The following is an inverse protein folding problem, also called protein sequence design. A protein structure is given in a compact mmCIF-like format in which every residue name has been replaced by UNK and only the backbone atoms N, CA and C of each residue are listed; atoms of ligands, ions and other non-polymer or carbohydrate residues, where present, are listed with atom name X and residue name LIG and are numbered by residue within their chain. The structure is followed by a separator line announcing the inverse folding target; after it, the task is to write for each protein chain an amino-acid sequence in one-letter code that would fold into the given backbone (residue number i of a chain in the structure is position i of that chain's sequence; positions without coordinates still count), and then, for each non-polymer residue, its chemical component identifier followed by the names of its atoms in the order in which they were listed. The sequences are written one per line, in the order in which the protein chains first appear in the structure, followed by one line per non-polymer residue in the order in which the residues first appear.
data_IF_410749251195
#
_entry.id   IF_410749251195
#
_cell.length_a   1.000
_cell.length_b   1.000
_cell.length_c   1.000
_cell.angle_alpha   90.00
_cell.angle_beta   90.00
_cell.angle_gamma   90.00
#
_symmetry.space_group_name_H-M   'P 1'
#
loop_
_entity.id
_entity.type
_entity.pdbx_description
1 polymer ?
#
# COMPACT_ATOMS: atom_id res chain seq x y z
N UNK A 1 9.90 -3.93 37.83
CA UNK A 1 8.98 -3.68 38.31
C UNK A 1 8.24 -2.73 37.13
N UNK A 2 6.82 -4.70 36.85
CA UNK A 2 6.44 -4.46 35.81
C UNK A 2 5.40 -3.57 35.97
N UNK A 3 5.32 -2.10 34.74
CA UNK A 3 4.43 -1.50 34.91
C UNK A 3 2.84 -2.03 34.59
N UNK A 4 1.84 -1.46 35.57
CA UNK A 4 0.49 -1.75 35.49
C UNK A 4 -0.28 -0.62 34.68
N UNK A 5 -1.03 -1.00 33.57
CA UNK A 5 -2.35 -0.48 33.21
C UNK A 5 -3.91 -0.79 33.40
N UNK A 6 -4.45 0.25 34.20
CA UNK A 6 -5.56 -0.41 34.30
C UNK A 6 -6.98 0.79 34.17
N UNK A 7 -8.41 0.16 33.29
CA UNK A 7 -9.33 0.85 33.51
C UNK A 7 -10.06 0.00 33.98
N UNK A 8 -11.59 0.56 34.67
CA UNK A 8 -12.79 -0.11 35.16
C UNK A 8 -13.90 0.45 34.34
N UNK A 9 -15.01 -0.06 34.16
CA UNK A 9 -16.30 0.47 33.48
C UNK A 9 -17.72 -0.43 34.24
N UNK A 10 -18.64 0.51 34.02
CA UNK A 10 -19.98 -0.73 34.83
C UNK A 10 -20.64 -0.92 33.45
N UNK A 11 -21.34 -2.10 32.89
CA UNK A 11 -21.92 -2.81 32.21
C UNK A 11 -23.02 -2.19 31.95
N UNK A 12 -23.68 -1.79 30.77
CA UNK A 12 -25.47 -0.90 30.69
C UNK A 12 -26.41 -2.39 31.09
N UNK A 13 -27.58 -1.81 30.96
CA UNK A 13 -28.62 -2.10 31.09
C UNK A 13 -28.65 -3.55 30.00
N UNK A 14 -28.12 -3.11 29.02
CA UNK A 14 -28.12 -3.89 27.76
C UNK A 14 -26.95 -5.44 27.93
N UNK A 15 -26.36 -5.57 29.38
CA UNK A 15 -25.11 -5.98 29.41
C UNK A 15 -24.31 -5.70 28.78
N UNK A 16 -23.45 -4.52 27.87
CA UNK A 16 -22.70 -4.00 27.12
C UNK A 16 -21.77 -3.38 27.70
N UNK A 17 -20.33 -3.16 27.54
CA UNK A 17 -19.42 -2.22 28.37
C UNK A 17 -18.16 -2.24 26.99
N UNK A 18 -17.72 -0.95 27.63
CA UNK A 18 -16.58 -0.57 26.52
C UNK A 18 -15.51 -0.20 27.58
N UNK A 19 -14.41 -0.86 27.19
CA UNK A 19 -13.22 -0.24 28.19
C UNK A 19 -12.23 0.59 27.65
N UNK A 20 -11.68 1.46 28.09
CA UNK A 20 -10.68 1.89 27.02
C UNK A 20 -9.36 1.98 28.08
N UNK A 21 -8.07 1.79 28.18
CA UNK A 21 -6.88 1.88 29.00
C UNK A 21 -5.91 2.49 28.19
N UNK A 22 -5.91 4.39 28.84
CA UNK A 22 -5.29 5.22 28.46
C UNK A 22 -3.73 5.07 28.52
N UNK A 23 -2.62 5.47 27.62
CA UNK A 23 -1.37 5.77 27.61
C UNK A 23 -0.57 4.47 28.32
N UNK A 24 -0.80 3.37 27.34
CA UNK A 24 -0.10 2.52 26.87
C UNK A 24 0.95 2.24 26.20
N UNK A 25 2.04 2.61 26.45
CA UNK A 25 2.95 2.91 25.49
C UNK A 25 3.41 1.85 24.76
N UNK A 26 4.06 2.51 23.31
CA UNK A 26 4.63 1.16 22.45
C UNK A 26 5.73 0.82 23.45
N UNK A 27 5.90 -0.53 22.93
CA UNK A 27 7.66 -1.10 23.33
C UNK A 27 7.68 -2.50 22.58
N UNK A 28 8.68 -2.63 22.46
CA UNK A 28 8.76 -4.01 21.55
C UNK A 28 8.87 -5.74 22.22
N UNK A 29 8.42 -5.38 24.15
CA UNK A 29 8.36 -6.67 24.74
C UNK A 29 6.20 -6.72 24.24
N UNK A 30 5.92 -7.74 24.36
CA UNK A 30 4.09 -7.62 24.51
C UNK A 30 4.01 -7.41 26.20
N UNK A 31 2.45 -7.17 25.80
CA UNK A 31 1.80 -6.79 26.88
C UNK A 31 1.23 -8.08 27.28
N UNK A 32 0.30 -8.29 28.36
CA UNK A 32 -0.64 -9.25 28.91
C UNK A 32 -1.71 -8.93 29.02
N UNK A 33 -2.93 -8.85 28.90
CA UNK A 33 -4.28 -8.22 28.96
C UNK A 33 -5.00 -9.45 29.95
N UNK A 34 -5.36 -8.61 30.85
CA UNK A 34 -6.54 -9.34 31.81
C UNK A 34 -7.68 -8.71 32.27
N UNK A 35 -8.72 -9.53 31.45
CA UNK A 35 -10.51 -9.16 31.79
C UNK A 35 -10.67 -9.98 33.39
N UNK A 36 -10.95 -8.48 34.34
CA UNK A 36 -11.80 -9.24 35.69
C UNK A 36 -12.69 -8.87 35.47
N UNK A 37 -13.91 -9.83 36.22
CA UNK A 37 -15.24 -9.15 36.39
C UNK A 37 -15.03 -9.76 38.45
N UNK A 38 -15.78 -8.16 38.91
CA UNK A 38 -15.65 -8.56 40.62
C UNK A 38 -14.67 -9.33 40.74
N UNK A 39 -13.72 -8.67 40.63
CA UNK A 39 -11.91 -9.11 41.48
C UNK A 39 -11.39 -10.47 40.67
N UNK A 40 -12.78 -11.35 39.82
CA UNK A 40 -11.86 -12.34 39.22
C UNK A 40 -11.85 -11.97 37.88
N UNK A 41 -10.66 -13.00 37.48
CA UNK A 41 -9.83 -13.46 36.13
C UNK A 41 -11.00 -14.25 35.62
N UNK A 42 -11.45 -13.45 34.43
CA UNK A 42 -12.41 -14.26 33.15
C UNK A 42 -11.48 -14.27 32.08
N UNK A 43 -10.46 -13.77 31.54
CA UNK A 43 -10.23 -14.17 30.69
C UNK A 43 -8.55 -13.21 31.01
N UNK A 44 -7.38 -14.20 29.79
CA UNK A 44 -6.26 -13.73 29.50
C UNK A 44 -5.58 -13.46 28.19
N UNK A 45 -5.20 -12.53 27.92
CA UNK A 45 -4.87 -12.27 26.46
C UNK A 45 -3.61 -12.34 26.46
N UNK A 46 -2.48 -13.08 25.89
CA UNK A 46 -1.00 -13.05 25.68
C UNK A 46 -0.94 -12.03 24.38
N UNK A 47 0.59 -11.88 24.35
CA UNK A 47 1.07 -11.42 22.86
C UNK A 47 0.23 -10.21 22.22
N UNK A 48 0.36 -9.43 23.29
CA UNK A 48 -0.68 -8.27 22.72
C UNK A 48 0.45 -7.01 22.69
N UNK A 49 0.27 -6.49 21.29
CA UNK A 49 1.05 -5.61 20.82
C UNK A 49 0.77 -4.17 20.70
N UNK A 50 1.44 -3.10 21.28
CA UNK A 50 1.05 -1.24 21.14
C UNK A 50 1.90 -0.60 20.45
N UNK A 51 1.05 -0.49 19.03
CA UNK A 51 2.36 -0.03 17.76
C UNK A 51 1.37 0.61 16.99
N UNK A 52 2.11 0.62 15.68
CA UNK A 52 1.44 1.30 14.36
C UNK A 52 0.49 0.65 13.40
N UNK A 53 -0.33 0.24 13.27
CA UNK A 53 -1.34 -0.52 12.94
C UNK A 53 -1.93 0.21 11.12
N UNK A 54 -1.13 -0.64 10.08
CA UNK A 54 -1.48 -0.57 8.56
C UNK A 54 -2.43 -1.40 8.15
N UNK A 55 -3.42 -1.12 7.23
CA UNK A 55 -4.15 -1.83 6.45
C UNK A 55 -3.23 -2.11 5.13
N UNK A 56 -2.99 -2.72 4.61
CA UNK A 56 -2.75 -3.76 2.87
C UNK A 56 -3.21 -3.70 2.61
N UNK A 57 -4.62 -2.83 1.47
CA UNK A 57 -5.29 -3.42 0.96
C UNK A 57 -4.96 -2.83 -0.95
N UNK A 58 -5.69 -3.33 -1.93
CA UNK A 58 -5.36 -3.35 -2.96
C UNK A 58 -5.59 -4.95 -3.87
N UNK A 59 -4.88 -4.93 -4.79
CA UNK A 59 -4.72 -6.22 -5.82
C UNK A 59 -3.40 -7.06 -5.55
N UNK A 60 -3.25 -8.04 -6.38
CA UNK A 60 -2.15 -8.75 -6.37
C UNK A 60 -0.84 -8.14 -5.78
N UNK A 61 -0.28 -6.55 -6.30
CA UNK A 61 0.90 -6.39 -6.38
C UNK A 61 1.23 -6.06 -4.74
N UNK A 62 0.02 -5.64 -3.55
CA UNK A 62 -0.05 -5.91 -2.05
C UNK A 62 -0.21 -7.49 -1.42
N UNK A 63 -0.62 -7.95 -2.24
CA UNK A 63 -0.94 -9.49 -1.73
C UNK A 63 0.53 -10.61 -1.71
N UNK A 64 0.34 -10.63 -2.86
CA UNK A 64 1.24 -11.28 -3.08
C UNK A 64 2.86 -11.64 -2.44
N UNK A 65 3.47 -12.95 -1.92
CA UNK A 65 4.24 -13.49 -1.01
C UNK A 65 5.59 -13.18 -1.75
N UNK A 66 6.74 -13.49 -1.21
CA UNK A 66 7.96 -13.75 -1.94
C UNK A 66 7.83 -14.92 -2.84
N UNK A 67 7.76 -15.65 -2.71
CA UNK A 67 7.69 -17.25 -3.91
C UNK A 67 6.72 -16.76 -5.15
N UNK A 68 5.60 -16.17 -4.78
CA UNK A 68 5.15 -15.84 -5.97
C UNK A 68 5.15 -14.89 -6.81
N UNK A 69 6.31 -14.00 -6.63
CA UNK A 69 7.27 -13.11 -7.13
C UNK A 69 8.72 -14.05 -8.40
N UNK A 70 9.15 -14.67 -7.01
CA UNK A 70 10.53 -15.00 -7.55
C UNK A 70 10.45 -16.69 -7.63
N UNK A 71 9.67 -17.89 -6.90
CA UNK A 71 9.95 -18.51 -7.27
C UNK A 71 9.15 -19.48 -8.73
N UNK A 72 8.03 -18.56 -9.12
CA UNK A 72 7.46 -19.51 -10.00
C UNK A 72 8.23 -19.10 -11.66
N UNK A 73 8.56 -20.46 -11.82
CA UNK A 73 9.64 -20.39 -13.13
C UNK A 73 8.75 -20.20 -14.11
N UNK A 74 7.83 -20.34 -14.45
CA UNK A 74 6.62 -19.87 -15.88
C UNK A 74 6.25 -18.66 -15.88
N UNK A 75 6.37 -17.72 -15.13
CA UNK A 75 5.66 -16.29 -14.77
C UNK A 75 6.77 -14.94 -15.72
N UNK A 76 7.91 -15.53 -15.65
CA UNK A 76 9.27 -14.60 -15.93
C UNK A 76 9.51 -14.96 -17.22
N UNK A 77 10.07 -14.09 -18.48
CA UNK A 77 10.74 -14.31 -19.75
C UNK A 77 12.37 -14.37 -18.65
N UNK A 78 13.24 -15.40 -19.28
CA UNK A 78 14.36 -15.50 -18.67
C UNK A 78 15.55 -14.39 -19.37
N UNK A 79 14.87 -13.74 -19.71
CA UNK A 79 15.74 -12.43 -19.99
C UNK A 79 15.71 -11.16 -18.78
N UNK A 80 14.34 -11.51 -18.01
CA UNK A 80 14.10 -10.67 -17.18
C UNK A 80 14.68 -11.46 -15.31
N UNK A 81 14.17 -12.58 -15.87
CA UNK A 81 15.00 -13.18 -14.68
C UNK A 81 16.77 -13.08 -14.58
N UNK A 82 17.27 -12.90 -15.54
CA UNK A 82 18.94 -12.63 -14.97
C UNK A 82 18.81 -11.07 -15.17
N UNK A 83 18.13 -10.39 -14.88
CA UNK A 83 18.36 -8.72 -14.43
C UNK A 83 17.91 -8.96 -12.86
N UNK A 84 17.50 -9.91 -12.15
CA UNK A 84 17.51 -9.98 -10.76
C UNK A 84 18.02 -10.81 -10.22
N UNK A 85 19.15 -10.91 -9.82
CA UNK A 85 20.01 -10.96 -8.43
C UNK A 85 18.94 -11.79 -7.50
N UNK A 86 18.93 -13.11 -7.29
CA UNK A 86 17.86 -13.08 -6.28
C UNK A 86 18.94 -13.63 -4.77
N UNK A 87 20.03 -13.07 -4.88
CA UNK A 87 20.97 -13.12 -3.90
C UNK A 87 20.39 -11.87 -2.68
N UNK A 88 20.37 -10.75 -2.84
CA UNK A 88 20.38 -9.99 -2.62
C UNK A 88 19.20 -9.57 -1.24
N UNK A 89 18.02 -9.86 -1.46
CA UNK A 89 16.49 -10.04 -0.94
C UNK A 89 15.99 -10.78 0.05
N UNK A 90 16.07 -10.54 0.84
CA UNK A 90 15.52 -11.41 1.91
C UNK A 90 14.25 -12.36 1.28
N UNK A 91 13.79 -13.38 1.73
CA UNK A 91 12.70 -14.28 1.21
C UNK A 91 11.84 -14.14 1.97
N UNK A 92 11.92 -13.50 3.64
CA UNK A 92 10.84 -13.22 4.40
C UNK A 92 11.47 -12.09 5.53
N UNK A 93 11.03 -11.44 5.60
CA UNK A 93 11.14 -10.43 7.19
C UNK A 93 11.24 -11.72 8.29
N UNK A 94 11.85 -11.60 9.18
CA UNK A 94 11.89 -11.89 10.56
C UNK A 94 12.23 -11.04 11.97
N UNK A 95 11.16 -10.59 12.07
CA UNK A 95 10.33 -9.82 13.12
C UNK A 95 8.98 -10.13 14.31
N UNK A 96 9.21 -10.38 15.38
CA UNK A 96 8.31 -11.15 15.69
C UNK A 96 7.38 -9.65 16.39
N UNK A 97 8.03 -8.72 16.21
CA UNK A 97 7.45 -6.87 16.60
C UNK A 97 6.61 -6.43 14.96
N UNK A 98 6.49 -7.49 14.04
CA UNK A 98 5.51 -7.10 12.22
C UNK A 98 4.99 -8.37 12.81
N UNK A 99 3.57 -7.72 12.69
CA UNK A 99 2.65 -8.75 12.91
C UNK A 99 1.30 -8.70 11.75
N UNK A 100 0.79 -9.53 11.01
CA UNK A 100 -0.30 -9.19 10.06
C UNK A 100 -1.38 -10.10 10.55
N UNK A 101 -2.86 -9.62 10.75
CA UNK A 101 -3.87 -10.14 10.86
C UNK A 101 -4.30 -10.63 9.22
N UNK A 102 -4.26 -11.39 8.75
CA UNK A 102 -4.38 -11.90 7.69
C UNK A 102 -6.02 -12.57 7.47
N UNK A 103 -6.63 -12.09 6.38
CA UNK A 103 -8.01 -11.63 6.31
C UNK A 103 -8.59 -12.78 5.42
N UNK A 104 -9.18 -13.92 5.63
CA UNK A 104 -9.82 -15.04 4.76
C UNK A 104 -10.57 -14.13 3.18
N UNK A 105 -10.18 -15.10 2.50
CA UNK A 105 -10.83 -14.09 1.26
C UNK A 105 -12.44 -15.00 0.73
N UNK A 106 -12.77 -15.73 1.89
CA UNK A 106 -13.87 -16.13 1.92
C UNK A 106 -15.12 -15.80 2.12
N UNK A 107 -15.80 -14.75 0.94
CA UNK A 107 -17.15 -14.44 0.78
C UNK A 107 -18.20 -14.96 1.03
N UNK A 108 -18.64 -14.36 2.41
CA UNK A 108 -20.12 -14.49 2.96
C UNK A 108 -20.70 -15.06 1.83
N UNK A 109 -21.76 -15.43 1.93
CA UNK A 109 -23.07 -15.73 1.15
C UNK A 109 -23.99 -14.01 0.98
N UNK A 110 -23.52 -13.66 1.74
CA UNK A 110 -24.56 -12.15 1.99
C UNK A 110 -23.84 -11.29 1.55
N UNK A 111 -24.68 -10.72 0.16
CA UNK A 111 -24.41 -9.10 -0.43
C UNK A 111 -24.27 -7.63 0.85
N UNK A 112 -24.34 -8.55 2.14
CA UNK A 112 -24.50 -7.12 3.11
C UNK A 112 -23.03 -7.53 4.03
N UNK A 113 -23.02 -6.27 3.98
CA UNK A 113 -21.55 -5.50 4.83
C UNK A 113 -21.58 -6.52 6.52
N UNK A 114 -20.60 -6.80 6.30
CA UNK A 114 -20.15 -7.61 7.55
C UNK A 114 -19.82 -6.82 8.50
N UNK A 115 -20.34 -7.18 10.03
CA UNK A 115 -19.70 -6.10 11.34
C UNK A 115 -18.69 -6.88 11.58
N UNK A 116 -17.79 -7.53 11.23
CA UNK A 116 -16.38 -8.38 11.72
C UNK A 116 -15.92 -9.24 10.53
N UNK A 117 -14.70 -9.31 10.65
CA UNK A 117 -13.93 -10.47 9.75
C UNK A 117 -14.81 -11.97 9.87
N UNK A 118 -15.29 -12.47 8.97
CA UNK A 118 -15.73 -14.05 9.04
C UNK A 118 -14.36 -15.28 9.22
N UNK A 119 -13.29 -14.44 8.84
CA UNK A 119 -11.88 -15.25 9.23
C UNK A 119 -10.75 -14.29 9.36
N UNK A 120 -10.05 -14.39 10.46
CA UNK A 120 -8.77 -13.10 10.27
C UNK A 120 -8.06 -14.54 11.68
N UNK A 121 -6.70 -13.58 11.21
CA UNK A 121 -5.64 -14.46 12.15
C UNK A 121 -4.89 -13.82 11.89
N UNK A 122 -4.06 -13.71 13.49
CA UNK A 122 -2.83 -12.69 13.80
C UNK A 122 -1.50 -13.89 13.75
N UNK A 123 -0.95 -13.23 12.66
CA UNK A 123 0.79 -14.34 12.51
C UNK A 123 1.94 -12.89 12.58
N UNK A 124 2.83 -13.43 13.30
CA UNK A 124 4.01 -12.88 13.06
C UNK A 124 4.74 -12.78 11.93
N UNK A 125 5.71 -11.92 11.68
CA UNK A 125 6.80 -11.91 9.97
C UNK A 125 7.97 -13.02 10.69
N UNK A 126 7.58 -14.10 9.71
CA UNK A 126 9.05 -14.88 10.17
C UNK A 126 8.85 -15.87 9.34
N UNK A 127 9.75 -16.98 9.19
CA UNK A 127 9.99 -17.82 7.68
C UNK A 127 8.67 -18.86 7.72
N UNK A 128 8.06 -19.43 8.96
CA UNK A 128 7.13 -19.98 8.53
C UNK A 128 5.15 -19.57 8.71
N UNK A 129 5.32 -18.48 7.95
CA UNK A 129 4.30 -17.56 8.05
C UNK A 129 4.77 -16.69 6.60
N UNK A 130 5.69 -16.77 5.56
CA UNK A 130 6.24 -16.17 4.67
C UNK A 130 5.22 -16.11 3.63
N UNK A 131 4.96 -17.18 3.57
CA UNK A 131 3.90 -17.60 1.83
C UNK A 131 2.64 -17.20 2.27
N UNK A 132 2.01 -16.53 3.49
CA UNK A 132 0.54 -15.97 3.62
C UNK A 132 0.88 -14.47 3.71
N UNK A 133 1.81 -13.72 4.13
CA UNK A 133 2.09 -12.41 4.28
C UNK A 133 2.39 -12.05 2.72
N UNK A 134 1.86 -10.68 2.30
CA UNK A 134 2.44 -9.84 1.22
C UNK A 134 3.58 -9.55 1.58
N UNK A 135 4.11 -9.60 0.43
CA UNK A 135 6.10 -9.47 0.37
C UNK A 135 6.28 -7.99 0.82
N UNK A 136 5.39 -6.96 -0.07
CA UNK A 136 5.42 -5.14 -0.15
C UNK A 136 5.51 -4.70 1.25
N UNK A 137 3.99 -5.06 1.76
CA UNK A 137 3.87 -4.69 3.11
C UNK A 137 4.96 -5.59 4.51
N UNK A 138 5.29 -6.69 4.09
CA UNK A 138 6.39 -7.00 5.35
C UNK A 138 7.88 -6.26 4.81
N UNK A 139 7.80 -5.78 3.59
CA UNK A 139 9.30 -5.10 3.95
C UNK A 139 8.92 -3.47 4.08
N UNK A 140 7.81 -2.62 3.86
CA UNK A 140 7.24 -1.79 4.27
C UNK A 140 7.94 -1.15 5.90
N UNK A 141 6.81 -2.79 6.40
CA UNK A 141 7.30 -2.73 8.15
C UNK A 141 8.29 -2.93 8.60
N UNK A 142 9.12 -3.67 7.79
CA UNK A 142 10.71 -3.83 8.02
C UNK A 142 11.37 -2.35 8.22
N UNK A 143 11.27 -1.47 7.19
CA UNK A 143 12.00 -0.22 7.07
C UNK A 143 11.44 0.99 8.18
N UNK A 144 10.10 0.35 8.43
CA UNK A 144 10.04 1.58 9.82
C UNK A 144 10.05 1.23 10.94
N UNK A 145 10.56 -0.32 10.86
CA UNK A 145 11.56 -0.85 12.06
C UNK A 145 12.71 -0.34 12.25
N UNK A 146 12.81 -0.67 11.09
CA UNK A 146 14.79 0.23 11.22
C UNK A 146 15.15 1.59 11.59
N UNK A 147 13.69 2.46 11.47
CA UNK A 147 13.84 4.15 11.99
C UNK A 147 13.26 3.98 13.85
N UNK A 148 12.18 3.42 13.76
CA UNK A 148 11.58 2.96 15.28
C UNK A 148 11.31 1.48 15.97
N UNK A 149 12.79 1.18 16.25
CA UNK A 149 13.07 -0.27 16.61
C UNK A 149 12.14 -0.95 17.83
N UNK A 150 11.51 -0.01 18.55
CA UNK A 150 10.45 -0.03 19.89
C UNK A 150 9.23 -0.01 19.40
N UNK A 151 8.28 0.66 17.92
CA UNK A 151 7.27 0.58 17.67
C UNK A 151 6.84 -0.81 17.20
N UNK A 152 6.04 -1.81 17.74
CA UNK A 152 5.31 -2.54 16.62
C UNK A 152 4.41 -2.44 15.76
N UNK A 153 4.75 -2.65 14.65
CA UNK A 153 3.97 -2.56 13.32
C UNK A 153 2.96 -3.86 12.74
N UNK A 154 1.63 -3.55 13.10
CA UNK A 154 0.43 -4.71 12.70
C UNK A 154 0.02 -3.84 11.07
N UNK A 155 -0.07 -4.87 10.48
CA UNK A 155 -0.49 -5.10 9.26
C UNK A 155 -1.76 -5.64 9.23
N UNK A 156 -3.00 -5.21 8.14
CA UNK A 156 -4.21 -5.64 8.35
C UNK A 156 -4.54 -5.70 6.79
N UNK A 157 -3.97 -6.99 6.53
CA UNK A 157 -3.97 -7.48 5.13
C UNK A 157 -5.10 -8.01 4.80
N UNK A 158 -5.66 -7.00 3.78
CA UNK A 158 -7.18 -7.12 3.00
C UNK A 158 -7.22 -7.23 1.62
N UNK A 159 -5.52 -6.80 1.37
CA UNK A 159 -5.90 -7.08 -0.60
C UNK A 159 -6.10 -8.46 -1.51
N UNK A 160 -6.82 -7.98 -2.44
CA UNK A 160 -7.31 -9.45 -3.04
C UNK A 160 -6.75 -9.07 -4.93
N UNK A 161 -6.02 -10.14 -4.87
CA UNK A 161 -5.52 -10.28 -6.68
C UNK A 161 -6.87 -10.33 -7.54
N UNK A 162 -6.14 -9.99 -8.46
CA UNK A 162 -6.96 -10.33 -9.92
C UNK A 162 -8.42 -9.14 -9.60
N UNK A 163 -8.60 -8.32 -9.05
CA UNK A 163 -9.88 -7.38 -8.44
C UNK A 163 -9.84 -6.15 -9.01
N UNK A 164 -10.66 -5.63 -9.75
CA UNK A 164 -11.22 -4.16 -9.97
C UNK A 164 -11.55 -3.03 -8.74
N UNK A 165 -11.28 -1.67 -9.27
CA UNK A 165 -11.54 -0.69 -7.81
C UNK A 165 -13.15 -1.18 -7.79
N UNK A 166 -14.03 -1.04 -8.75
CA UNK A 166 -15.81 -1.36 -8.02
C UNK A 166 -15.55 -2.53 -7.02
N UNK A 167 -15.14 -3.48 -6.81
CA UNK A 167 -15.35 -4.10 -6.17
C UNK A 167 -15.22 -3.99 -4.98
N UNK A 168 -14.04 -3.29 -4.37
CA UNK A 168 -13.96 -2.62 -3.33
C UNK A 168 -14.74 -1.07 -2.94
N UNK A 169 -15.26 -0.97 -3.65
CA UNK A 169 -16.26 0.53 -3.28
C UNK A 169 -17.88 -0.57 -2.71
N UNK A 170 -18.68 0.81 -1.97
CA UNK A 170 -19.52 0.17 -0.65
C UNK A 170 -20.35 -1.02 -1.35
N UNK A 171 -20.71 -1.02 -3.12
CA UNK A 171 -21.64 -1.70 -3.77
C UNK A 171 -20.55 -3.01 -3.47
N UNK A 172 -19.84 -3.12 -3.36
CA UNK A 172 -18.92 -4.28 -4.27
C UNK A 172 -18.80 -5.10 -2.97
N UNK A 173 -18.40 -6.96 -3.33
CA UNK A 173 -18.31 -8.07 -2.44
C UNK A 173 -16.74 -7.82 -1.60
N UNK A 174 -16.15 -6.84 -1.87
CA UNK A 174 -14.71 -6.53 -1.10
C UNK A 174 -15.18 -5.46 -0.10
N UNK A 175 -15.97 -4.74 -0.33
CA UNK A 175 -16.33 -3.42 0.54
C UNK A 175 -17.02 -4.14 1.78
N UNK A 176 -17.79 -5.26 1.24
CA UNK A 176 -18.67 -5.93 2.40
C UNK A 176 -18.20 -6.61 3.06
N UNK A 177 -17.21 -7.62 2.79
CA UNK A 177 -16.52 -8.53 3.55
C UNK A 177 -14.96 -7.96 4.07
N UNK A 178 -14.31 -6.59 3.35
CA UNK A 178 -13.08 -6.39 3.74
C UNK A 178 -12.80 -5.32 4.28
N UNK A 179 -13.54 -4.02 3.76
CA UNK A 179 -13.80 -2.70 4.61
C UNK A 179 -14.77 -2.76 5.38
N UNK A 180 -15.95 -2.68 5.24
CA UNK A 180 -17.02 -2.70 6.33
C UNK A 180 -16.67 -3.27 7.80
N UNK A 181 -16.10 -4.79 7.97
CA UNK A 181 -15.52 -4.80 8.51
C UNK A 181 -14.18 -4.34 9.74
N UNK A 182 -13.98 -2.92 9.42
CA UNK A 182 -12.91 -1.93 9.88
C UNK A 182 -13.57 -1.45 10.39
N UNK A 183 -14.78 -1.13 10.56
CA UNK A 183 -15.88 0.04 11.38
C UNK A 183 -15.27 -0.15 13.16
N UNK A 184 -14.71 0.76 13.90
CA UNK A 184 -14.28 0.96 14.90
C UNK A 184 -12.80 0.53 15.54
N UNK A 185 -12.02 0.02 14.11
CA UNK A 185 -10.13 0.09 13.85
C UNK A 185 -9.78 1.37 14.10
N UNK A 186 -8.73 1.77 14.61
CA UNK A 186 -8.09 3.01 14.75
C UNK A 186 -6.75 2.49 14.21
N UNK A 187 -6.20 2.96 13.12
CA UNK A 187 -5.24 2.72 12.17
C UNK A 187 -4.25 3.91 11.95
N UNK A 188 -3.03 3.60 11.79
CA UNK A 188 -2.12 4.79 11.39
C UNK A 188 -2.90 5.04 10.30
N UNK A 189 -2.63 4.24 9.10
CA UNK A 189 -2.74 4.74 7.61
C UNK A 189 -2.98 3.20 6.91
N UNK A 190 -3.60 3.69 5.44
CA UNK A 190 -3.92 2.66 4.92
C UNK A 190 -2.49 2.55 3.39
N UNK A 191 -2.03 1.47 2.94
CA UNK A 191 -1.33 1.06 1.87
C UNK A 191 -2.00 0.60 1.28
N UNK A 192 -1.86 1.10 -0.29
CA UNK A 192 -2.60 0.39 -1.44
C UNK A 192 -2.17 0.51 -2.69
N UNK A 193 -1.93 -1.25 -3.26
CA UNK A 193 -1.59 -1.20 -4.33
C UNK A 193 -2.78 -2.15 -5.34
N UNK A 194 -3.15 -1.35 -6.80
CA UNK A 194 -4.48 -1.55 -7.13
C UNK A 194 -4.52 -1.03 -8.59
N UNK A 195 -4.78 -1.32 -9.41
CA UNK A 195 -5.39 -0.67 -10.84
C UNK A 195 -4.99 -1.15 -12.11
N UNK A 196 -4.08 -2.55 -12.11
CA UNK A 196 -4.11 -2.97 -12.71
C UNK A 196 -4.57 -3.81 -13.76
N UNK A 197 -6.12 -4.51 -12.60
CA UNK A 197 -7.27 -5.05 -13.61
C UNK A 197 -7.93 -3.91 -14.23
N UNK A 198 -8.04 -2.66 -14.29
CA UNK A 198 -8.94 -1.36 -14.18
C UNK A 198 -8.22 -1.53 -15.14
N UNK A 199 -7.01 -1.08 -15.61
CA UNK A 199 -6.38 -0.90 -16.80
C UNK A 199 -6.42 -2.26 -18.08
N UNK A 200 -7.08 -3.10 -17.75
CA UNK A 200 -7.24 -3.94 -18.67
C UNK A 200 -8.39 -3.63 -20.28
N UNK A 201 -8.95 -2.77 -19.41
CA UNK A 201 -10.76 -2.25 -20.14
C UNK A 201 -10.52 -0.86 -20.01
N UNK A 202 -11.09 -0.25 -21.34
CA UNK A 202 -11.80 1.27 -21.44
C UNK A 202 -12.29 1.66 -20.45
N UNK A 203 -13.50 1.38 -19.79
CA UNK A 203 -14.10 2.05 -19.45
C UNK A 203 -13.97 2.33 -17.91
N UNK A 204 -13.40 0.72 -17.28
CA UNK A 204 -13.24 0.86 -15.94
C UNK A 204 -11.72 1.94 -15.67
N UNK A 205 -10.64 2.09 -16.18
CA UNK A 205 -9.43 2.86 -16.66
C UNK A 205 -10.20 4.26 -16.84
N UNK A 206 -11.08 4.50 -17.72
CA UNK A 206 -11.64 6.10 -17.28
C UNK A 206 -12.20 5.93 -16.90
N UNK A 207 -12.80 5.39 -15.51
CA UNK A 207 -13.75 5.79 -14.40
C UNK A 207 -12.63 5.69 -13.14
N UNK A 208 -11.80 5.63 -13.75
CA UNK A 208 -10.78 5.04 -12.34
C UNK A 208 -10.57 6.34 -11.32
N UNK A 209 -9.84 7.35 -11.45
CA UNK A 209 -10.18 9.01 -10.92
C UNK A 209 -11.44 9.38 -9.60
N UNK A 210 -12.15 8.84 -10.32
CA UNK A 210 -13.76 9.18 -9.96
C UNK A 210 -13.73 8.30 -8.94
N UNK A 211 -13.21 6.29 -8.69
CA UNK A 211 -13.64 5.73 -8.30
C UNK A 211 -12.69 5.40 -7.00
N UNK A 212 -11.11 5.66 -7.54
CA UNK A 212 -10.10 6.05 -6.23
C UNK A 212 -10.27 7.09 -5.78
N UNK A 213 -11.24 8.03 -5.94
CA UNK A 213 -11.54 9.28 -4.91
C UNK A 213 -12.46 8.69 -4.07
N UNK A 214 -13.72 8.13 -5.14
CA UNK A 214 -14.11 7.56 -3.31
C UNK A 214 -13.66 6.62 -2.77
N UNK A 215 -13.05 5.64 -3.20
CA UNK A 215 -12.82 4.46 -1.92
C UNK A 215 -11.72 5.39 -0.79
N UNK A 216 -11.01 6.41 -1.81
CA UNK A 216 -10.40 7.13 -0.46
C UNK A 216 -11.01 7.43 0.75
N UNK A 217 -12.24 8.62 0.26
CA UNK A 217 -12.94 9.02 1.25
C UNK A 217 -14.17 7.84 1.68
N UNK A 218 -14.41 6.58 1.29
CA UNK A 218 -15.09 5.35 2.07
C UNK A 218 -14.63 5.38 3.44
N UNK A 219 -12.90 5.10 2.96
CA UNK A 219 -11.95 4.70 3.88
C UNK A 219 -12.02 5.41 5.27
N UNK A 220 -12.19 6.47 4.97
CA UNK A 220 -12.22 7.33 5.99
C UNK A 220 -13.32 7.76 6.52
N UNK A 221 -14.35 7.31 5.76
CA UNK A 221 -15.70 7.24 6.49
C UNK A 221 -15.83 6.31 7.14
N UNK A 222 -15.41 4.91 7.14
CA UNK A 222 -15.92 3.64 7.53
C UNK A 222 -14.57 3.83 9.14
N UNK A 223 -13.76 4.02 9.00
CA UNK A 223 -12.80 4.61 10.08
C UNK A 223 -12.39 5.53 10.46
N UNK A 224 -13.88 6.59 10.61
CA UNK A 224 -14.05 8.15 11.15
C UNK A 224 -13.02 9.07 11.50
N UNK A 225 -11.98 8.62 10.43
CA UNK A 225 -10.66 9.51 10.36
C UNK A 225 -11.13 10.50 9.20
N UNK A 226 -11.20 11.49 9.05
CA UNK A 226 -11.27 12.75 7.97
C UNK A 226 -9.73 12.58 6.99
N UNK A 227 -8.58 12.64 8.12
CA UNK A 227 -7.13 13.08 7.58
C UNK A 227 -6.79 11.27 8.02
N UNK A 228 -7.27 10.41 7.70
CA UNK A 228 -6.54 8.98 7.52
C UNK A 228 -5.05 9.35 6.78
N UNK A 229 -4.02 8.82 6.73
CA UNK A 229 -2.99 8.62 6.22
C UNK A 229 -3.50 7.65 5.00
N UNK A 230 -3.27 8.36 3.71
CA UNK A 230 -3.75 6.96 2.76
C UNK A 230 -2.20 7.11 1.51
N UNK A 231 -0.95 6.01 1.61
CA UNK A 231 -0.09 5.83 0.71
C UNK A 231 -0.40 4.74 -0.12
N UNK A 232 -0.40 5.27 -1.43
CA UNK A 232 -0.64 4.52 -2.37
C UNK A 232 0.27 4.45 -3.14
N UNK A 233 0.87 3.64 -4.60
CA UNK A 233 1.19 2.92 -5.83
C UNK A 233 0.98 3.26 -6.67
N UNK A 234 1.66 4.11 -7.85
CA UNK A 234 0.96 4.26 -9.26
C UNK A 234 1.42 3.59 -9.53
N UNK A 235 0.72 2.64 -10.34
CA UNK A 235 0.91 1.35 -11.59
C UNK A 235 2.48 1.52 -12.10
N UNK A 236 3.67 0.29 -11.88
CA UNK A 236 4.57 0.49 -13.01
C UNK A 236 4.29 0.36 -14.42
N UNK A 237 4.90 0.57 -15.17
CA UNK A 237 4.89 0.52 -16.54
C UNK A 237 4.28 -1.33 -17.19
N UNK A 238 3.20 -1.14 -17.66
CA UNK A 238 2.80 -2.71 -18.23
C UNK A 238 2.40 -2.41 -19.73
N UNK A 239 3.22 -3.12 -20.74
CA UNK A 239 2.65 -3.29 -22.53
C UNK A 239 1.69 -4.29 -22.49
N UNK A 240 1.22 -5.21 -21.59
CA UNK A 240 0.04 -6.19 -21.75
C UNK A 240 -1.31 -5.47 -21.22
N UNK A 241 -1.63 -4.14 -20.72
CA UNK A 241 -3.07 -3.62 -20.65
C UNK A 241 -2.41 -2.48 -21.98
N UNK A 242 -3.37 -2.22 -22.69
CA UNK A 242 -3.42 -0.76 -22.87
C UNK A 242 -4.00 0.28 -22.66
N UNK A 243 -4.58 0.56 -21.50
CA UNK A 243 -5.45 1.35 -20.26
C UNK A 243 -4.01 2.20 -19.48
N UNK A 244 -2.96 1.30 -19.19
CA UNK A 244 -2.14 1.63 -18.08
C UNK A 244 -1.63 2.71 -17.81
N UNK A 245 -1.76 3.70 -19.15
CA UNK A 245 -1.23 5.40 -18.93
C UNK A 245 -2.37 5.59 -18.32
N UNK A 246 -3.62 5.62 -18.38
CA UNK A 246 -4.76 6.53 -18.25
C UNK A 246 -5.16 6.46 -16.74
N UNK A 247 -4.80 4.48 -15.92
CA UNK A 247 -4.93 4.59 -14.87
C UNK A 247 -3.83 5.13 -14.25
N UNK A 248 -2.65 5.32 -14.51
CA UNK A 248 -1.50 6.32 -13.74
C UNK A 248 -1.72 7.66 -13.69
N UNK A 249 -2.40 8.48 -15.31
CA UNK A 249 -2.74 9.50 -14.92
C UNK A 249 -3.91 9.97 -14.05
N UNK A 250 -4.78 8.90 -13.81
CA UNK A 250 -5.73 9.35 -12.99
C UNK A 250 -5.61 8.96 -11.51
N UNK A 251 -4.44 8.09 -11.01
CA UNK A 251 -3.69 8.09 -9.79
C UNK A 251 -2.83 9.08 -9.32
N UNK A 252 -2.11 9.56 -10.54
CA UNK A 252 -1.26 11.36 -10.14
C UNK A 252 -2.41 12.06 -9.93
N UNK A 253 -3.72 12.61 -10.58
CA UNK A 253 -4.38 13.47 -10.50
C UNK A 253 -5.39 13.09 -9.64
N UNK A 254 -5.81 11.83 -8.81
CA UNK A 254 -6.22 12.26 -7.48
C UNK A 254 -5.16 13.19 -6.52
N UNK A 255 -4.06 13.17 -6.72
CA UNK A 255 -3.01 13.59 -5.58
C UNK A 255 -3.54 15.51 -5.70
N UNK A 256 -3.98 16.04 -6.90
CA UNK A 256 -4.12 17.24 -6.78
C UNK A 256 -6.19 17.20 -6.82
N UNK A 257 -6.71 16.36 -6.43
CA UNK A 257 -8.24 16.68 -6.13
C UNK A 257 -8.50 16.99 -5.33
N UNK A 258 -9.72 18.06 -5.89
CA UNK A 258 -10.33 18.85 -4.49
C UNK A 258 -11.69 17.72 -4.35
N UNK A 259 -11.55 16.46 -4.76
CA UNK A 259 -12.68 15.66 -3.90
C UNK A 259 -12.21 14.55 -2.80
N UNK A 260 -11.03 14.86 -2.31
CA UNK A 260 -10.39 14.13 -1.30
C UNK A 260 -9.51 15.38 -0.60
N UNK A 261 -9.41 15.08 0.78
CA UNK A 261 -8.42 16.21 1.50
C UNK A 261 -6.93 15.54 1.10
N UNK A 262 -6.51 16.78 0.42
CA UNK A 262 -4.73 16.11 0.18
C UNK A 262 -3.62 16.67 0.58
N UNK A 263 -4.16 17.72 1.69
CA UNK A 263 -3.43 18.97 2.66
C UNK A 263 -2.05 18.22 3.01
N UNK A 264 -2.17 16.97 3.47
CA UNK A 264 -0.71 16.50 4.28
C UNK A 264 -0.75 15.01 4.20
N UNK A 265 -1.97 13.64 4.10
CA UNK A 265 -2.22 13.04 4.58
C UNK A 265 -2.36 11.43 3.24
N UNK A 266 -1.98 12.19 2.14
CA UNK A 266 -2.34 11.51 0.31
C UNK A 266 -1.25 11.39 0.13
N UNK A 267 -0.18 10.12 -0.20
CA UNK A 267 1.21 10.39 -0.98
C UNK A 267 0.44 8.82 -1.86
N UNK A 268 1.70 9.43 -3.17
CA UNK A 268 2.10 8.22 -4.30
C UNK A 268 3.05 8.40 -4.57
N UNK A 269 3.64 6.99 -4.40
CA UNK A 269 5.01 6.40 -4.90
C UNK A 269 4.58 5.84 -5.81
N UNK A 270 6.23 6.44 -6.77
CA UNK A 270 6.06 5.83 -8.08
C UNK A 270 7.13 4.78 -8.52
N UNK A 271 6.31 3.90 -9.20
CA UNK A 271 7.07 1.97 -9.35
C UNK A 271 7.49 2.19 -11.01
N UNK A 272 7.60 3.66 -12.02
CA UNK A 272 8.35 3.09 -13.06
C UNK A 272 9.60 2.22 -13.47
N UNK A 273 9.99 2.63 -12.57
CA UNK A 273 11.71 2.47 -12.29
C UNK A 273 11.97 0.73 -11.74
N UNK A 274 10.78 0.27 -10.75
CA UNK A 274 10.73 -0.75 -10.33
C UNK A 274 10.58 -2.31 -10.69
N UNK A 275 10.44 -2.02 -12.15
CA UNK A 275 10.55 -3.09 -13.28
C UNK A 275 11.78 -3.29 -13.89
N UNK A 276 13.01 -2.52 -13.46
CA UNK A 276 14.08 -2.84 -14.01
C UNK A 276 14.23 -3.06 -15.22
N UNK A 277 13.38 -1.96 -15.89
CA UNK A 277 13.93 -1.61 -17.37
C UNK A 277 12.88 -2.12 -18.39
N UNK A 278 11.70 -3.49 -17.93
CA UNK A 278 11.35 -4.48 -18.98
C UNK A 278 9.54 -3.74 -17.90
N UNK A 279 8.94 -3.60 -19.66
CA UNK A 279 7.33 -2.83 -19.13
C UNK A 279 6.67 -4.29 -19.69
N UNK A 280 7.40 -5.42 -18.81
CA UNK A 280 6.66 -6.53 -19.72
C UNK A 280 5.62 -7.42 -18.39
N UNK A 281 6.13 -6.87 -17.49
CA UNK A 281 6.22 -7.85 -15.93
C UNK A 281 4.49 -7.20 -15.31
N UNK A 282 3.62 -7.87 -15.14
CA UNK A 282 2.80 -6.83 -14.60
C UNK A 282 3.22 -6.66 -13.08
N UNK A 283 3.81 -7.73 -12.07
CA UNK A 283 4.17 -7.33 -11.07
C UNK A 283 5.42 -7.39 -11.06
N UNK A 284 6.06 -6.05 -10.73
CA UNK A 284 7.52 -5.69 -10.88
C UNK A 284 8.01 -6.05 -9.43
N UNK A 285 9.26 -6.54 -9.67
CA UNK A 285 10.26 -6.61 -8.91
C UNK A 285 11.15 -6.31 -8.09
N UNK A 286 10.77 -4.94 -8.52
CA UNK A 286 11.19 -3.65 -7.23
C UNK A 286 10.85 -3.56 -5.89
N UNK A 287 10.00 -4.39 -5.37
CA UNK A 287 9.58 -4.21 -4.02
C UNK A 287 10.06 -3.41 -3.00
N UNK A 288 11.50 -3.99 -2.73
CA UNK A 288 12.47 -3.21 -1.86
C UNK A 288 12.44 -1.87 -1.78
N UNK A 289 12.52 -1.65 -3.17
CA UNK A 289 12.62 0.15 -4.21
C UNK A 289 11.33 0.95 -3.33
N UNK A 290 9.76 0.18 -3.52
CA UNK A 290 8.71 0.88 -3.23
C UNK A 290 8.45 0.59 -1.54
N UNK A 291 8.81 -0.35 -0.71
CA UNK A 291 8.89 -0.25 0.28
C UNK A 291 9.59 0.96 1.06
N UNK A 292 10.86 1.06 0.64
CA UNK A 292 11.96 1.97 1.20
C UNK A 292 11.28 3.84 1.30
N UNK A 293 10.24 3.63 -0.32
CA UNK A 293 9.84 5.43 -1.04
C UNK A 293 8.53 5.27 -0.07
N UNK A 294 7.96 4.10 0.25
CA UNK A 294 6.23 4.56 1.14
C UNK A 294 6.98 4.67 2.84
N UNK A 295 7.85 3.84 3.16
CA UNK A 295 8.15 3.95 4.59
C UNK A 295 9.02 5.68 4.73
N UNK A 296 9.60 6.14 3.29
CA UNK A 296 9.97 7.82 3.94
C UNK A 296 8.48 8.53 3.84
N UNK A 297 7.84 8.27 2.79
CA UNK A 297 6.64 8.99 3.09
C UNK A 297 5.84 8.81 4.17
N UNK A 298 5.79 7.67 4.89
CA UNK A 298 5.32 7.58 6.06
C UNK A 298 6.05 8.73 7.22
N UNK A 299 7.34 8.35 6.92
CA UNK A 299 8.14 9.31 8.20
C UNK A 299 7.67 10.71 7.92
N UNK A 300 7.60 11.15 6.88
CA UNK A 300 7.40 12.24 6.41
C UNK A 300 6.09 12.90 7.19
N UNK A 301 4.84 12.12 6.64
CA UNK A 301 3.83 12.11 7.55
C UNK A 301 3.73 12.49 9.01
N UNK A 302 4.15 11.30 9.55
CA UNK A 302 4.48 11.34 11.19
C UNK A 302 5.11 12.75 11.36
N UNK A 303 6.79 12.81 11.09
CA UNK A 303 7.15 14.23 11.32
C UNK A 303 6.77 15.54 10.60
N UNK A 304 5.40 15.44 10.16
CA UNK A 304 5.33 16.88 9.76
C UNK A 304 6.37 17.37 8.39
N UNK A 305 6.82 16.35 7.66
CA UNK A 305 7.94 17.40 6.91
C UNK A 305 6.98 16.99 5.56
N UNK A 306 8.31 17.61 4.49
CA UNK A 306 7.54 17.04 2.59
C UNK A 306 7.49 15.87 2.68
N UNK A 307 7.04 15.69 1.98
CA UNK A 307 6.38 14.25 1.65
C UNK A 307 7.32 13.93 0.14
N UNK A 308 8.14 13.24 0.09
CA UNK A 308 8.95 12.84 -1.15
C UNK A 308 7.74 12.48 -2.01
N UNK A 309 7.88 12.74 -3.48
CA UNK A 309 7.25 13.00 -4.77
C UNK A 309 7.77 11.78 -6.11
N UNK A 310 8.98 12.06 -5.83
CA UNK A 310 9.69 11.41 -6.67
C UNK A 310 9.35 12.78 -7.91
N UNK A 311 9.55 12.69 -9.09
CA UNK A 311 10.00 13.49 -10.52
C UNK A 311 8.33 13.94 -10.80
N UNK A 312 8.02 15.07 -10.78
CA UNK A 312 6.86 15.29 -11.13
C UNK A 312 7.16 16.41 -12.31
N UNK A 313 6.89 15.79 -13.56
CA UNK A 313 7.18 17.10 -14.93
C UNK A 313 5.99 17.80 -14.71
N UNK A 314 6.53 18.81 -15.04
CA UNK A 314 5.57 20.80 -15.05
C UNK A 314 5.67 20.73 -16.58
N UNK A 315 6.10 20.40 -17.68
CA UNK A 315 6.27 20.87 -18.93
C UNK A 315 7.12 19.64 -19.91
N UNK A 316 6.20 19.14 -21.21
CA UNK A 316 7.24 18.72 -21.94
C UNK A 316 7.42 19.65 -23.56
N UNK A 317 8.56 20.00 -23.58
CA UNK A 317 8.31 21.00 -24.82
C UNK A 317 9.69 20.21 -26.45
N UNK A 318 9.33 20.77 -27.74
CA UNK A 318 10.14 20.28 -28.61
C UNK A 318 11.03 20.85 -28.46
N UNK A 319 12.79 20.97 -28.70
CA UNK A 319 14.01 21.54 -28.47
C UNK A 319 13.65 22.45 -29.54
N UNK A 320 13.97 23.64 -29.91
CA UNK A 320 14.03 24.46 -31.16
C UNK A 320 15.22 23.91 -32.49
N UNK A 321 14.58 23.26 -33.30
CA UNK A 321 15.68 22.83 -34.53
C UNK A 321 15.96 21.68 -34.41
N UNK A 322 15.21 20.58 -33.29
CA UNK A 322 15.51 19.27 -33.37
C UNK A 322 14.37 18.33 -33.25
N UNK A 323 13.79 18.18 -34.24
CA UNK A 323 12.96 17.42 -34.05
C UNK A 323 12.63 16.09 -33.34
N UNK A 324 13.79 15.54 -33.20
CA UNK A 324 14.14 14.21 -32.33
C UNK A 324 14.16 14.66 -30.63
N UNK A 325 14.25 15.70 -30.47
CA UNK A 325 14.52 15.95 -28.94
C UNK A 325 13.36 16.47 -28.06
N UNK A 326 12.93 15.89 -26.89
CA UNK A 326 12.08 16.74 -26.36
C UNK A 326 12.91 17.28 -24.46
N UNK A 327 12.30 18.68 -24.00
CA UNK A 327 12.64 19.26 -22.83
C UNK A 327 11.71 18.87 -22.24
N UNK A 328 11.90 18.26 -20.63
CA UNK A 328 11.15 17.75 -20.28
C UNK A 328 11.21 18.51 -18.62
N UNK A 329 10.38 19.69 -18.40
CA UNK A 329 10.77 20.81 -16.92
C UNK A 329 10.33 19.77 -15.57
N UNK A 330 11.00 19.99 -14.55
CA UNK A 330 9.88 19.32 -13.44
C UNK A 330 9.75 20.28 -12.61
N UNK A 331 8.68 19.93 -11.33
CA UNK A 331 8.52 20.90 -10.54
C UNK A 331 9.55 21.34 -9.27
N UNK A 332 9.80 22.25 -9.18
CA UNK A 332 10.94 22.93 -8.34
C UNK A 332 10.98 21.68 -6.90
N UNK A 333 12.17 21.11 -6.73
CA UNK A 333 12.62 19.82 -5.82
C UNK A 333 12.31 18.64 -5.69
N UNK A 334 11.49 18.30 -6.93
CA UNK A 334 10.89 17.02 -7.20
C UNK A 334 11.97 16.04 -7.91
N UNK A 335 13.22 17.01 -8.56
CA UNK A 335 13.72 16.07 -9.75
C UNK A 335 15.44 15.69 -9.12
N UNK A 336 15.25 16.00 -7.74
CA UNK A 336 16.94 16.28 -7.56
C UNK A 336 17.33 14.16 -7.44
N UNK A 337 18.30 14.27 -7.90
CA UNK A 337 19.07 12.77 -7.95
C UNK A 337 18.20 12.13 -9.37
N UNK A 338 17.42 12.65 -9.96
CA UNK A 338 16.95 12.25 -11.40
C UNK A 338 18.35 11.57 -11.93
N UNK A 339 18.19 10.39 -12.42
CA UNK A 339 19.27 9.58 -12.92
C UNK A 339 18.86 8.79 -14.46
N UNK A 340 18.99 8.57 -15.02
CA UNK A 340 18.73 8.19 -16.80
C UNK A 340 19.75 6.31 -16.30
N UNK A 341 18.27 5.37 -16.70
CA UNK A 341 18.75 4.10 -16.13
C UNK A 341 19.74 3.15 -16.67
N UNK A 342 19.36 3.55 -18.26
CA UNK A 342 20.00 3.51 -19.59
C UNK A 342 20.78 4.56 -20.01
N UNK A 343 21.52 5.19 -19.46
CA UNK A 343 22.44 6.45 -20.15
C UNK A 343 22.52 6.39 -21.98
N UNK A 344 22.87 5.48 -22.54
CA UNK A 344 23.22 5.43 -23.73
C UNK A 344 22.07 5.09 -24.94
N UNK A 345 20.71 4.75 -24.27
CA UNK A 345 19.76 4.53 -25.24
C UNK A 345 19.18 5.47 -25.43
N UNK A 346 19.28 6.54 -26.69
CA UNK A 346 18.59 7.19 -27.36
C UNK A 346 17.12 6.86 -27.60
N UNK A 347 16.34 7.61 -26.81
CA UNK A 347 14.88 7.49 -27.08
C UNK A 347 14.52 8.45 -28.69
N UNK A 348 14.17 7.62 -29.22
CA UNK A 348 13.41 8.07 -30.84
C UNK A 348 12.27 8.27 -30.98
N UNK A 349 11.21 9.15 -31.02
CA UNK A 349 9.87 9.47 -30.88
C UNK A 349 10.13 9.26 -32.58
N UNK A 350 9.37 7.76 -33.03
CA UNK A 350 8.92 7.35 -34.61
C UNK A 350 8.09 8.08 -35.47
N UNK A 351 6.90 8.98 -35.07
CA UNK A 351 6.11 9.73 -35.05
C UNK A 351 6.11 11.26 -34.55
N UNK A 352 5.86 12.33 -35.83
CA UNK A 352 5.65 13.43 -35.47
C UNK A 352 4.30 13.90 -34.88
N UNK A 353 3.90 12.91 -34.30
CA UNK A 353 2.46 13.24 -32.97
C UNK A 353 2.98 12.51 -31.87
N UNK A 354 2.91 13.57 -31.18
CA UNK A 354 3.49 13.44 -29.59
C UNK A 354 1.93 13.40 -28.69
N UNK A 355 1.15 12.21 -29.81
CA UNK A 355 -0.11 12.06 -29.05
C UNK A 355 0.05 11.34 -27.93
N UNK A 356 -0.02 11.99 -26.75
CA UNK A 356 -0.40 11.08 -25.40
C UNK A 356 -0.08 10.12 -25.11
N UNK A 357 1.15 9.54 -25.12
CA UNK A 357 1.85 8.45 -24.78
C UNK A 357 2.81 8.69 -23.72
N UNK A 358 2.36 8.91 -22.45
CA UNK A 358 2.95 8.49 -20.82
C UNK A 358 3.98 7.65 -21.05
N UNK A 359 4.36 6.83 -21.92
CA UNK A 359 4.95 6.15 -21.76
C UNK A 359 6.89 6.47 -22.56
N UNK A 360 7.28 7.36 -22.08
CA UNK A 360 8.37 7.99 -22.20
C UNK A 360 9.21 7.69 -21.11
N UNK A 361 10.09 6.56 -20.98
CA UNK A 361 10.26 6.01 -19.70
C UNK A 361 11.88 7.40 -19.19
N UNK A 362 10.55 8.59 -18.60
CA UNK A 362 11.31 9.14 -17.64
C UNK A 362 11.28 7.96 -15.98
N UNK A 363 12.57 7.89 -15.69
CA UNK A 363 12.54 7.06 -14.85
C UNK A 363 13.13 7.91 -13.70
N UNK A 364 12.18 8.15 -12.43
CA UNK A 364 12.61 9.20 -11.46
C UNK A 364 12.51 8.25 -10.31
N UNK A 365 13.17 8.67 -9.31
CA UNK A 365 13.56 8.00 -7.95
C UNK A 365 12.57 8.58 -7.19
#
# INVERSE_FOLDING_TARGET
KDKRYESSTQAGIDKQFNITIDKVPSQADAYILTFLLEGQVKRTIHNVYVGDVFIAAGQSNMELNYADYYEQPDSFDSNVRDMFTKSDLPSFVDDDNIRFLVVDHKIGSSALPLKSFNSAQWLPANESNAKKLGYLPQLFAEQLRLHHPNIPIGIIQTAWGGTDIARHLRDGDIYANHIAPLDGYNVAGILWYQGENDAAEQEPALQYEANFSTLINQYREVLGDSDLPFLYVQLARYTGYAYTPIVRQAQFSVLHSAAVNTTRNLAMTVSMDTDKGTAKIIHPLGKEILAKRMADQWLAIEGQTTIPSGPQASSAEPVDGDASTVSVSFNTGTAHGLQALEPNRTLRATTSTLTSSTDLPLQGF
#
